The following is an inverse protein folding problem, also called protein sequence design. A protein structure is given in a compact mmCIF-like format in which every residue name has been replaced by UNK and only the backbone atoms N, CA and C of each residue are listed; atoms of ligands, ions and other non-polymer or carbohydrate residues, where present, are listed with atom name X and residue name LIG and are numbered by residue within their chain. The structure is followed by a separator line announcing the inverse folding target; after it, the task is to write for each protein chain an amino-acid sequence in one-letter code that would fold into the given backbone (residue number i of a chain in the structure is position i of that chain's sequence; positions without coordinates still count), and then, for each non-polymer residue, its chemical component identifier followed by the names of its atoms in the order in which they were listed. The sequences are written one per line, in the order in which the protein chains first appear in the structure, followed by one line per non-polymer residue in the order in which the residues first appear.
data_IF_333414635817
#
_entry.id   IF_333414635817
#
_cell.length_a   1.000
_cell.length_b   1.000
_cell.length_c   1.000
_cell.angle_alpha   90.00
_cell.angle_beta   90.00
_cell.angle_gamma   90.00
#
_symmetry.space_group_name_H-M   'P 1'
#
loop_
_entity.id
_entity.type
_entity.pdbx_description
1 polymer ?
#
# COMPACT_ATOMS: atom_id res chain seq x y z
N UNK A 1 6.83 4.54 -19.58
CA UNK A 1 8.21 4.38 -18.41
C UNK A 1 8.58 4.51 -17.13
N UNK A 2 8.76 2.92 -16.83
CA UNK A 2 8.71 3.48 -15.10
C UNK A 2 9.92 4.05 -14.59
N UNK A 3 9.70 4.69 -13.85
CA UNK A 3 10.60 5.80 -13.16
C UNK A 3 11.69 5.18 -12.39
N UNK A 4 13.08 6.37 -11.97
CA UNK A 4 13.78 5.50 -11.50
C UNK A 4 14.20 4.56 -9.72
N UNK A 5 13.02 5.39 -9.39
CA UNK A 5 12.88 4.72 -7.89
C UNK A 5 11.79 3.46 -8.34
N UNK A 6 11.04 3.60 -8.54
CA UNK A 6 10.09 1.89 -9.37
C UNK A 6 10.94 1.02 -9.39
N UNK A 7 12.25 1.82 -10.52
CA UNK A 7 13.12 0.47 -10.71
C UNK A 7 14.02 -0.49 -10.13
N UNK A 8 14.70 0.75 -8.71
CA UNK A 8 15.48 0.67 -7.84
C UNK A 8 14.87 -0.37 -6.84
N UNK A 9 13.18 -0.14 -6.29
CA UNK A 9 12.59 -0.89 -5.71
C UNK A 9 11.78 -2.13 -5.90
N UNK A 10 12.02 -2.48 -7.37
CA UNK A 10 11.84 -3.88 -8.03
C UNK A 10 13.49 -4.57 -7.65
N UNK A 11 14.39 -4.19 -7.68
CA UNK A 11 16.01 -4.79 -7.48
C UNK A 11 15.64 -5.26 -5.96
N UNK A 12 15.49 -4.39 -5.25
CA UNK A 12 15.15 -4.35 -3.55
C UNK A 12 14.56 -5.51 -3.14
N UNK A 13 13.17 -5.40 -3.62
CA UNK A 13 12.02 -6.50 -3.44
C UNK A 13 12.90 -7.94 -3.74
N UNK A 14 13.20 -8.00 -5.23
CA UNK A 14 14.02 -9.07 -5.65
C UNK A 14 14.93 -9.56 -4.54
N UNK A 15 15.94 -8.58 -4.16
CA UNK A 15 17.01 -9.06 -3.68
C UNK A 15 16.70 -9.28 -2.08
N UNK A 16 15.65 -8.72 -1.16
CA UNK A 16 15.35 -9.02 0.41
C UNK A 16 14.08 -9.43 0.57
N UNK A 17 12.94 -9.56 -0.63
CA UNK A 17 11.57 -9.84 -0.19
C UNK A 17 11.43 -11.31 -0.55
N UNK A 18 11.82 -11.14 -1.91
CA UNK A 18 11.14 -12.56 -3.14
C UNK A 18 11.82 -13.94 -2.51
N UNK A 19 11.35 -14.92 -2.50
CA UNK A 19 12.04 -15.80 -1.84
C UNK A 19 11.16 -17.24 -3.09
N UNK A 20 11.51 -18.01 -3.68
CA UNK A 20 11.16 -19.00 -4.39
C UNK A 20 10.93 -20.12 -3.84
N UNK A 21 10.18 -21.59 -3.83
CA UNK A 21 10.21 -22.53 -3.34
C UNK A 21 8.65 -22.57 -3.43
N UNK A 22 8.34 -23.77 -2.73
CA UNK A 22 6.57 -24.26 -2.59
C UNK A 22 6.11 -23.67 -1.38
N UNK A 23 5.43 -22.63 -1.19
CA UNK A 23 4.48 -22.04 -0.60
C UNK A 23 3.30 -22.14 -0.52
N UNK A 24 2.61 -22.33 0.86
CA UNK A 24 1.14 -22.38 1.43
C UNK A 24 0.55 -20.96 1.41
N UNK A 25 -0.26 -20.27 1.26
CA UNK A 25 -0.68 -18.89 1.06
C UNK A 25 -1.54 -19.30 2.39
N UNK A 26 -2.02 -18.05 2.97
CA UNK A 26 -3.22 -17.75 3.99
C UNK A 26 -4.50 -18.32 3.36
N UNK A 27 -4.65 -18.37 2.26
CA UNK A 27 -5.68 -18.60 1.13
C UNK A 27 -5.72 -20.25 1.43
N UNK A 28 -5.12 -20.94 1.65
CA UNK A 28 -4.62 -22.39 1.44
C UNK A 28 -4.08 -22.70 -0.28
N UNK A 29 -4.42 -21.63 -0.53
CA UNK A 29 -3.20 -22.20 -2.29
C UNK A 29 -2.01 -22.35 -2.30
N UNK A 30 -1.65 -23.22 -3.20
CA UNK A 30 0.15 -23.38 -3.81
C UNK A 30 0.07 -22.24 -4.24
N UNK A 31 1.76 -21.83 -4.00
CA UNK A 31 2.54 -20.89 -4.55
C UNK A 31 3.94 -21.13 -4.47
N UNK A 32 4.26 -21.06 -5.86
CA UNK A 32 5.79 -20.95 -6.14
C UNK A 32 7.08 -19.91 -5.93
N UNK A 33 6.21 -18.91 -5.27
CA UNK A 33 7.25 -17.87 -4.77
C UNK A 33 6.21 -16.90 -3.92
N UNK A 34 7.19 -16.27 -2.52
CA UNK A 34 6.45 -16.10 -2.23
C UNK A 34 7.05 -14.68 -1.32
N UNK A 35 6.64 -13.69 -1.16
CA UNK A 35 7.31 -11.80 -0.78
C UNK A 35 6.52 -11.52 0.01
N UNK A 36 7.45 -11.41 1.09
CA UNK A 36 7.32 -10.31 2.34
C UNK A 36 7.90 -8.84 1.90
N UNK A 37 7.12 -7.79 1.78
CA UNK A 37 7.35 -6.81 1.72
C UNK A 37 8.29 -5.78 2.34
N UNK A 38 7.57 -6.30 3.84
CA UNK A 38 8.56 -5.37 5.02
C UNK A 38 9.64 -6.01 5.32
N UNK A 39 10.36 -6.96 4.45
CA UNK A 39 11.66 -7.46 4.84
C UNK A 39 12.32 -6.06 3.41
N UNK A 40 11.99 -5.05 2.58
CA UNK A 40 12.28 -3.83 2.45
C UNK A 40 11.58 -2.53 3.06
N UNK A 41 10.21 -2.84 3.52
CA UNK A 41 9.80 -1.21 3.69
C UNK A 41 9.92 -0.97 5.36
N UNK A 42 10.37 -2.25 5.86
CA UNK A 42 11.06 -1.41 7.56
C UNK A 42 12.77 -1.51 7.27
N UNK A 43 13.21 -1.42 5.89
CA UNK A 43 14.69 -0.98 6.13
C UNK A 43 14.87 0.38 5.55
N UNK A 44 15.40 0.98 6.57
CA UNK A 44 15.90 2.60 6.92
C UNK A 44 16.33 2.83 5.70
N UNK A 45 17.98 2.08 4.89
CA UNK A 45 18.20 2.13 3.60
C UNK A 45 17.41 1.55 2.50
N UNK A 46 15.85 1.15 2.04
CA UNK A 46 15.54 1.61 1.07
C UNK A 46 13.34 2.50 1.44
N UNK A 47 13.37 2.86 2.46
CA UNK A 47 12.23 3.99 2.90
C UNK A 47 12.90 5.22 1.99
N UNK A 48 13.34 6.08 1.41
CA UNK A 48 13.47 7.11 0.49
C UNK A 48 12.96 6.35 -1.34
N UNK A 49 13.72 5.19 -1.26
CA UNK A 49 13.05 4.51 -2.81
C UNK A 49 11.73 4.27 -2.72
N UNK A 50 11.18 3.79 -1.50
CA UNK A 50 9.51 3.17 -1.22
C UNK A 50 8.47 3.96 -1.35
N UNK A 51 9.11 5.49 -0.74
CA UNK A 51 8.43 6.74 -0.79
C UNK A 51 8.27 7.19 -2.36
N UNK A 52 9.59 7.29 -3.14
CA UNK A 52 9.42 8.32 -4.41
C UNK A 52 8.90 7.05 -5.14
N UNK A 53 9.16 5.41 -4.98
CA UNK A 53 8.10 4.98 -6.04
C UNK A 53 6.75 5.10 -6.35
N UNK A 54 6.18 5.10 -4.97
CA UNK A 54 4.94 5.22 -4.77
C UNK A 54 4.32 7.04 -5.65
N UNK A 55 5.47 7.84 -5.07
CA UNK A 55 5.20 9.50 -5.54
C UNK A 55 5.08 9.31 -7.11
N UNK A 56 6.05 8.55 -7.75
CA UNK A 56 6.32 8.27 -9.07
C UNK A 56 4.82 7.96 -9.32
N UNK A 57 4.13 6.71 -9.02
CA UNK A 57 3.05 5.91 -9.64
C UNK A 57 2.20 7.00 -9.58
N UNK A 58 2.02 8.19 -8.47
CA UNK A 58 0.72 8.96 -8.36
C UNK A 58 0.81 10.78 -8.86
N UNK A 59 1.63 10.60 -9.63
CA UNK A 59 2.76 11.78 -10.15
C UNK A 59 1.48 13.04 -10.10
N UNK A 60 0.04 12.87 -10.60
CA UNK A 60 -0.83 13.60 -10.92
C UNK A 60 -1.61 14.14 -9.73
N UNK A 61 -1.47 12.87 -8.92
CA UNK A 61 -2.51 12.96 -7.73
C UNK A 61 -2.26 13.72 -6.47
N UNK A 62 -3.62 14.65 -6.21
CA UNK A 62 -3.23 15.82 -5.13
C UNK A 62 -3.93 14.95 -4.07
N UNK A 63 -3.15 14.96 -2.96
CA UNK A 63 -3.59 14.18 -1.83
C UNK A 63 -2.54 15.19 -0.35
N UNK A 64 -3.39 15.29 0.70
CA UNK A 64 -3.27 16.17 1.81
C UNK A 64 -2.37 14.99 3.13
N UNK A 65 -3.12 13.83 3.20
CA UNK A 65 -2.72 12.76 4.03
C UNK A 65 -2.61 11.03 3.00
N UNK A 66 -1.59 10.55 3.79
CA UNK A 66 -1.47 8.95 3.04
C UNK A 66 -1.55 8.45 4.37
N UNK A 67 -2.49 7.10 4.01
CA UNK A 67 -2.10 5.60 5.54
C UNK A 67 -2.93 4.87 4.66
N UNK A 68 -2.85 4.00 5.65
CA UNK A 68 -3.68 2.68 5.48
C UNK A 68 -3.66 1.59 6.77
N UNK A 69 -4.16 0.65 6.31
CA UNK A 69 -4.68 -0.79 7.72
C UNK A 69 -2.79 -1.49 8.09
N UNK A 70 -2.68 -0.99 9.18
CA UNK A 70 -1.88 -1.51 10.10
C UNK A 70 -1.39 -3.03 9.84
N UNK A 71 -0.85 -3.48 9.93
CA UNK A 71 1.18 -3.26 9.65
C UNK A 71 1.75 -2.57 8.48
N UNK A 72 0.98 -3.45 7.41
CA UNK A 72 1.79 -3.35 6.57
C UNK A 72 1.72 -2.08 5.53
N UNK A 73 0.84 -1.26 5.82
CA UNK A 73 0.81 0.11 5.28
C UNK A 73 1.86 1.32 6.11
N UNK A 74 1.98 1.29 7.15
CA UNK A 74 2.76 2.00 8.46
C UNK A 74 4.05 2.56 7.83
N UNK A 75 4.87 1.37 7.18
CA UNK A 75 5.93 2.22 7.12
C UNK A 75 6.25 2.79 5.60
N UNK A 76 5.11 2.31 4.10
CA UNK A 76 4.90 2.92 2.85
C UNK A 76 4.40 4.27 3.37
N UNK A 77 3.42 4.38 3.94
CA UNK A 77 2.65 5.78 4.54
C UNK A 77 4.19 6.61 4.96
N UNK A 78 4.51 6.54 6.06
CA UNK A 78 5.55 7.07 6.41
C UNK A 78 6.65 7.86 5.45
N UNK A 79 7.27 6.53 4.52
CA UNK A 79 7.92 6.87 3.40
C UNK A 79 7.69 7.48 2.55
N UNK A 80 6.26 7.87 1.81
CA UNK A 80 5.73 8.23 1.11
C UNK A 80 5.06 9.90 2.00
N UNK A 81 4.98 10.17 3.25
CA UNK A 81 5.29 11.39 3.83
C UNK A 81 6.32 12.34 4.22
N UNK A 82 7.51 11.26 4.40
CA UNK A 82 8.63 11.73 4.81
C UNK A 82 9.42 12.85 2.97
N UNK A 83 8.59 12.12 1.86
CA UNK A 83 9.49 12.21 0.69
C UNK A 83 8.21 13.37 0.05
N UNK A 84 7.32 13.32 0.57
CA UNK A 84 6.42 14.50 -0.36
C UNK A 84 6.14 16.12 0.99
N UNK A 85 6.48 15.41 2.02
CA UNK A 85 6.08 16.30 3.52
C UNK A 85 4.76 16.55 3.68
N UNK A 86 3.76 15.37 3.49
CA UNK A 86 2.21 15.20 3.58
C UNK A 86 1.87 14.71 4.90
N UNK A 87 0.94 14.48 5.46
CA UNK A 87 1.00 14.19 6.89
C UNK A 87 0.53 12.54 6.72
N UNK A 88 1.33 11.82 7.31
CA UNK A 88 0.99 9.61 7.85
C UNK A 88 -0.08 10.00 8.51
N UNK A 89 -1.02 9.32 8.42
CA UNK A 89 -1.33 8.38 9.66
C UNK A 89 -1.80 6.93 9.35
N UNK A 90 -2.15 6.19 10.25
CA UNK A 90 -2.29 4.65 10.32
C UNK A 90 -3.82 4.10 10.74
N UNK A 91 -4.15 3.36 10.36
CA UNK A 91 -5.84 2.13 10.61
C UNK A 91 -5.64 1.35 11.13
N UNK A 92 -6.21 1.14 12.46
CA UNK A 92 -6.53 0.76 13.23
C UNK A 92 -7.54 -0.97 12.59
N UNK A 93 -7.07 -1.83 12.52
CA UNK A 93 -8.00 -3.04 12.71
C UNK A 93 -9.32 -3.38 13.47
N UNK A 94 -8.92 -2.66 14.70
CA UNK A 94 -9.98 -2.89 15.76
C UNK A 94 -10.07 -1.46 16.15
N UNK A 95 -11.26 -1.26 16.58
CA UNK A 95 -11.82 0.31 17.46
C UNK A 95 -11.31 0.23 18.94
N UNK A 96 -10.37 1.27 19.17
CA UNK A 96 -9.99 1.45 20.69
C UNK A 96 -11.31 1.87 21.30
N UNK A 97 -11.93 1.31 22.30
CA UNK A 97 -13.22 1.42 23.07
C UNK A 97 -13.37 2.85 23.73
N UNK A 98 -12.01 3.83 23.85
CA UNK A 98 -12.12 5.02 24.71
C UNK A 98 -11.52 5.63 23.96
N UNK A 99 -11.61 6.53 23.50
CA UNK A 99 -10.75 8.26 23.18
C UNK A 99 -11.53 8.30 21.53
N UNK A 100 -11.42 10.29 21.63
CA UNK A 100 -11.89 10.55 20.09
C UNK A 100 -10.76 10.34 19.32
N UNK A 101 -11.46 9.48 18.54
CA UNK A 101 -10.17 8.88 17.07
C UNK A 101 -10.44 7.36 16.59
N UNK A 102 -11.06 6.78 17.23
CA UNK A 102 -11.69 5.21 16.80
C UNK A 102 -10.91 4.41 15.93
N UNK A 103 -10.80 4.44 14.48
CA UNK A 103 -9.56 3.73 14.38
C UNK A 103 -8.55 3.99 13.60
N UNK A 104 -8.68 5.96 13.75
CA UNK A 104 -7.49 6.63 12.93
C UNK A 104 -6.84 7.21 13.83
N UNK A 105 -5.30 6.64 13.30
CA UNK A 105 -3.70 7.16 14.45
C UNK A 105 -3.14 8.02 13.95
N UNK A 106 -2.66 9.18 14.01
CA UNK A 106 -2.04 10.34 13.58
C UNK A 106 -2.48 11.35 13.32
N UNK A 107 -2.14 12.42 12.65
CA UNK A 107 -2.60 13.76 12.00
C UNK A 107 -3.75 13.92 10.97
N UNK A 108 -4.11 13.16 10.66
CA UNK A 108 -5.35 13.25 9.79
C UNK A 108 -6.62 13.98 10.37
N UNK A 109 -6.97 14.64 9.20
CA UNK A 109 -8.25 15.46 9.47
C UNK A 109 -9.19 15.17 8.93
N UNK A 110 -10.72 15.73 9.14
CA UNK A 110 -12.05 15.53 8.09
C UNK A 110 -11.98 16.61 7.15
N UNK A 111 -11.86 16.18 5.73
CA UNK A 111 -12.18 16.89 4.87
C UNK A 111 -11.21 16.52 3.71
N UNK A 112 -9.74 15.99 4.78
CA UNK A 112 -8.64 15.58 3.62
C UNK A 112 -8.87 14.70 2.62
N UNK A 113 -7.89 15.10 1.86
CA UNK A 113 -7.84 13.69 0.33
C UNK A 113 -7.05 13.16 0.98
N UNK A 114 -7.14 11.80 0.88
CA UNK A 114 -6.48 10.94 1.12
C UNK A 114 -6.03 9.84 0.11
N UNK A 115 -4.71 9.63 -0.17
CA UNK A 115 -4.06 8.70 -0.88
C UNK A 115 -3.91 7.11 0.71
N UNK A 116 -4.54 6.54 0.25
CA UNK A 116 -4.87 4.70 0.54
C UNK A 116 -3.62 4.07 0.02
N UNK A 117 -2.74 3.68 1.11
CA UNK A 117 -1.84 2.66 0.78
C UNK A 117 -1.25 1.06 1.42
N UNK A 118 -0.79 0.77 0.45
CA UNK A 118 -0.48 -0.70 1.34
C UNK A 118 1.04 -1.09 0.38
N UNK A 119 1.21 -2.53 1.49
CA UNK A 119 2.35 -3.10 0.80
C UNK A 119 2.37 -3.95 -0.27
N UNK A 120 1.43 -5.09 -0.05
CA UNK A 120 1.34 -6.11 -1.10
C UNK A 120 0.11 -6.10 -0.99
N UNK A 121 -0.73 -6.20 -2.54
CA UNK A 121 -2.04 -6.43 -2.37
C UNK A 121 -2.23 -8.00 -3.11
N UNK A 122 -3.13 -8.29 -2.53
CA UNK A 122 -3.64 -10.50 -3.29
C UNK A 122 -5.48 -9.76 -3.46
N UNK A 123 -6.29 -10.18 -2.48
CA UNK A 123 -7.66 -10.36 -2.23
C UNK A 123 -7.98 -8.70 -1.71
N UNK A 124 -6.94 -7.37 -1.18
CA UNK A 124 -7.37 -6.03 -1.80
C UNK A 124 -8.24 -6.00 -0.08
N UNK A 125 -8.30 -7.04 1.06
CA UNK A 125 -9.36 -6.85 1.97
C UNK A 125 -8.66 -6.10 2.62
N UNK A 126 -7.40 -5.69 3.19
CA UNK A 126 -6.99 -4.51 3.82
C UNK A 126 -7.14 -3.31 3.80
N UNK A 127 -6.71 -2.77 1.84
CA UNK A 127 -7.12 -1.42 1.39
C UNK A 127 -8.25 -1.13 1.51
N UNK A 128 -9.25 -2.07 1.68
CA UNK A 128 -10.96 -1.59 1.00
C UNK A 128 -11.64 -1.90 2.94
N UNK A 129 -10.56 -1.78 3.81
CA UNK A 129 -11.17 -1.74 4.97
C UNK A 129 -10.71 -0.14 5.99
N UNK A 130 -9.65 -0.16 5.21
CA UNK A 130 -8.48 1.44 5.03
C UNK A 130 -9.70 2.48 4.95
N UNK A 131 -9.72 2.14 3.09
CA UNK A 131 -10.92 2.74 2.50
C UNK A 131 -12.37 3.22 3.28
N UNK A 132 -12.98 2.40 4.20
CA UNK A 132 -14.14 2.44 4.48
C UNK A 132 -13.95 2.90 5.73
N UNK A 133 -12.95 2.93 6.41
CA UNK A 133 -12.12 4.00 7.88
C UNK A 133 -12.01 4.96 7.34
N UNK A 134 -11.51 5.68 6.43
CA UNK A 134 -11.00 7.14 6.03
C UNK A 134 -12.17 7.60 5.87
N UNK A 135 -13.42 6.98 4.90
CA UNK A 135 -14.58 7.54 4.91
C UNK A 135 -15.53 7.48 6.04
N UNK A 136 -16.03 6.27 6.83
CA UNK A 136 -15.93 6.84 8.01
C UNK A 136 -15.66 7.98 9.09
N UNK A 137 -14.57 8.29 8.75
CA UNK A 137 -13.84 9.47 9.34
C UNK A 137 -14.17 10.82 9.09
N UNK A 138 -14.53 10.83 7.56
CA UNK A 138 -14.92 12.04 6.91
C UNK A 138 -13.84 12.56 6.27
N UNK A 139 -12.75 11.54 5.70
CA UNK A 139 -12.17 11.78 4.93
C UNK A 139 -12.68 11.79 3.20
N UNK A 140 -11.49 12.25 2.18
CA UNK A 140 -11.98 12.03 0.60
C UNK A 140 -11.29 11.28 0.49
N UNK A 141 -11.26 10.02 -0.08
CA UNK A 141 -10.06 8.92 -0.74
C UNK A 141 -10.27 9.65 -1.79
N UNK A 142 -8.92 9.67 -2.14
CA UNK A 142 -8.51 10.28 -3.78
C UNK A 142 -7.84 9.29 -4.41
N UNK A 143 -7.23 8.28 -4.19
CA UNK A 143 -6.59 6.99 -5.07
C UNK A 143 -6.16 6.05 -3.91
N UNK A 144 -5.93 4.47 -4.13
CA UNK A 144 -5.30 3.81 -3.64
C UNK A 144 -3.98 3.40 -4.10
N UNK A 145 -2.72 3.28 -3.58
CA UNK A 145 -1.59 2.41 -4.39
C UNK A 145 -0.79 1.51 -3.14
N UNK A 146 -0.42 0.63 -3.99
CA UNK A 146 0.68 -0.69 -3.61
C UNK A 146 1.90 -0.67 -3.63
N UNK A 147 2.70 -1.40 -3.04
CA UNK A 147 4.34 -1.52 -3.52
C UNK A 147 4.19 -2.59 -4.97
N UNK A 148 3.21 -3.53 -4.27
CA UNK A 148 3.11 -5.22 -5.45
C UNK A 148 1.48 -5.42 -5.13
N UNK A 149 1.11 -5.18 -6.62
CA UNK A 149 -0.15 -6.07 -6.99
C UNK A 149 0.18 -7.81 -7.82
N UNK A 150 -0.58 -8.28 -6.56
CA UNK A 150 -0.17 -9.68 -7.05
C UNK A 150 -1.29 -10.36 -7.76
N UNK A 151 -2.17 -9.29 -8.09
CA UNK A 151 -3.40 -9.41 -9.29
C UNK A 151 -4.55 -10.37 -8.45
N UNK A 152 -5.69 -9.50 -7.62
CA UNK A 152 -6.46 -9.45 -7.26
C UNK A 152 -8.12 -9.15 -7.55
N UNK A 153 -8.50 -8.92 -6.86
CA UNK A 153 -10.14 -8.31 -7.10
C UNK A 153 -10.11 -6.73 -6.75
N UNK A 154 -8.88 -6.41 -6.50
CA UNK A 154 -9.22 -5.11 -5.83
C UNK A 154 -9.22 -3.92 -7.02
N UNK A 155 -8.59 -4.37 -7.54
CA UNK A 155 -8.45 -3.07 -9.27
C UNK A 155 -9.92 -2.90 -9.42
N UNK A 156 -11.02 -3.99 -9.51
CA UNK A 156 -11.94 -4.31 -9.87
C UNK A 156 -13.08 -3.51 -8.91
N UNK A 157 -12.62 -3.91 -7.71
CA UNK A 157 -13.50 -3.16 -6.45
C UNK A 157 -13.36 -1.84 -6.36
N UNK A 158 -12.05 -0.80 -6.68
CA UNK A 158 -11.85 0.16 -6.46
C UNK A 158 -12.30 0.56 -8.22
N UNK A 159 -12.17 -0.10 -9.01
CA UNK A 159 -13.38 0.72 -10.11
C UNK A 159 -14.35 1.37 -10.21
N UNK A 160 -15.11 0.38 -9.80
CA UNK A 160 -16.43 0.35 -9.42
C UNK A 160 -16.96 1.40 -7.90
N UNK A 161 -16.04 1.95 -7.49
CA UNK A 161 -16.28 2.87 -6.73
C UNK A 161 -15.39 4.15 -7.02
N UNK A 162 -15.31 4.00 -8.04
CA UNK A 162 -14.51 5.26 -9.05
C UNK A 162 -13.33 5.90 -8.09
N UNK A 163 -12.49 5.16 -7.91
CA UNK A 163 -10.99 5.28 -7.32
C UNK A 163 -10.41 4.75 -7.62
N UNK A 164 -9.32 5.34 -8.34
CA UNK A 164 -8.01 4.95 -9.25
C UNK A 164 -7.24 4.03 -8.52
N UNK A 165 -6.65 3.21 -8.78
CA UNK A 165 -5.18 2.52 -8.13
C UNK A 165 -4.45 2.61 -8.69
N UNK A 166 -3.21 2.62 -8.12
CA UNK A 166 -1.95 3.05 -7.98
C UNK A 166 -0.95 1.75 -8.33
N UNK A 167 -0.64 0.64 -8.66
CA UNK A 167 0.30 -0.35 -8.07
C UNK A 167 1.50 0.16 -8.62
N UNK A 168 2.36 0.33 -8.17
CA UNK A 168 3.86 0.06 -8.11
C UNK A 168 4.45 -0.56 -9.18
N UNK A 169 4.15 -1.96 -8.71
CA UNK A 169 4.78 -3.19 -9.33
C UNK A 169 3.90 -4.40 -9.54
N UNK A 170 3.45 -4.72 -10.26
CA UNK A 170 2.91 -5.80 -10.63
C UNK A 170 3.47 -7.41 -10.58
N UNK A 171 2.76 -8.39 -10.18
CA UNK A 171 3.27 -9.79 -10.33
C UNK A 171 3.96 -10.05 -11.35
N UNK A 172 4.02 -9.73 -13.13
CA UNK A 172 4.78 -9.32 -14.10
C UNK A 172 5.97 -9.24 -13.99
N UNK A 173 6.14 -8.06 -13.34
CA UNK A 173 7.57 -7.14 -13.07
C UNK A 173 8.62 -8.36 -12.29
N UNK A 174 8.06 -9.09 -11.34
CA UNK A 174 8.99 -10.41 -10.79
C UNK A 174 8.97 -11.33 -11.74
N UNK A 175 8.46 -11.38 -12.40
CA UNK A 175 8.19 -12.91 -13.60
C UNK A 175 7.51 -14.01 -13.17
N UNK A 176 6.14 -13.76 -12.32
CA UNK A 176 5.62 -14.68 -12.01
C UNK A 176 3.99 -13.92 -12.62
N UNK A 177 2.86 -14.79 -13.01
CA UNK A 177 1.54 -14.07 -12.99
C UNK A 177 0.60 -13.92 -12.40
N UNK A 178 -0.36 -13.07 -12.85
CA UNK A 178 -1.43 -12.90 -12.09
C UNK A 178 -1.77 -13.89 -11.25
N UNK A 179 -2.15 -13.75 -9.81
CA UNK A 179 -2.63 -14.86 -8.84
C UNK A 179 -2.13 -16.29 -9.12
N UNK A 180 -0.95 -16.20 -9.69
CA UNK A 180 0.06 -17.50 -8.79
C UNK A 180 0.72 -17.22 -7.45
#
# INVERSE_FOLDING_TARGET
VRGPATAELLADLRRFSLREGDFTLASGRQSAWYLDARQVTYRGDCLETVGRAVLEAVEDLAFDAVGGLTLGADPVALAVAACSGKRAFAVRKETKGHGAGGRMAGPIREGDRVLVVDDAVTTGGSTLQALDAVVEFGGVVVGAACLLDRGGELGAALEERGIPFFPVLGAPDLGYQFGS
#
